data_IF_351653400133
#
_entry.id   IF_351653400133
#
_cell.length_a   1.000
_cell.length_b   1.000
_cell.length_c   1.000
_cell.angle_alpha   90.00
_cell.angle_beta   90.00
_cell.angle_gamma   90.00
#
_symmetry.space_group_name_H-M   'P 1'
#
loop_
_entity.id
_entity.type
_entity.pdbx_description
1 polymer ?
#
# COMPACT_ATOMS: atom_id res chain seq x y z
N UNK A 1 -5.82 0.86 -8.20
CA UNK A 1 -6.73 1.29 -7.36
C UNK A 1 -5.83 1.56 -6.15
N UNK A 2 -6.01 2.92 -5.90
CA UNK A 2 -5.27 2.84 -4.57
C UNK A 2 -5.80 2.19 -2.79
N UNK A 3 -4.94 1.12 -1.89
CA UNK A 3 -5.42 1.05 -0.89
C UNK A 3 -6.20 2.14 0.18
N UNK A 4 -6.09 3.26 -0.20
CA UNK A 4 -6.67 4.34 0.73
C UNK A 4 -8.30 3.93 0.10
N UNK A 5 -8.34 3.77 -0.92
CA UNK A 5 -9.98 4.06 -1.45
C UNK A 5 -10.71 2.85 -1.46
N UNK A 6 -9.63 1.63 -1.95
CA UNK A 6 -10.65 0.34 -1.41
C UNK A 6 -10.77 0.28 0.27
N UNK A 7 -9.52 1.47 0.92
CA UNK A 7 -10.47 0.51 2.62
C UNK A 7 -11.49 1.79 2.87
N UNK A 8 -11.63 3.00 2.24
CA UNK A 8 -12.43 4.17 2.22
C UNK A 8 -14.04 3.50 1.66
N UNK A 9 -14.19 2.48 0.85
CA UNK A 9 -14.98 1.62 0.11
C UNK A 9 -15.54 0.51 1.14
N UNK A 10 -15.28 0.11 1.82
CA UNK A 10 -15.03 -1.46 2.75
C UNK A 10 -14.88 -0.82 4.16
N UNK A 11 -15.52 0.28 4.74
CA UNK A 11 -15.44 0.91 5.92
C UNK A 11 -15.45 -0.17 6.77
N UNK A 12 -16.06 -1.45 7.07
CA UNK A 12 -16.39 -2.57 8.28
C UNK A 12 -15.69 -3.99 8.05
N UNK A 13 -14.84 -3.90 6.61
CA UNK A 13 -13.94 -5.02 6.85
C UNK A 13 -13.20 -5.21 7.74
N UNK A 14 -12.39 -6.18 7.66
CA UNK A 14 -10.68 -6.66 8.11
C UNK A 14 -10.15 -6.57 6.91
N UNK A 15 -8.65 -6.20 6.69
CA UNK A 15 -7.34 -6.87 5.26
C UNK A 15 -6.46 -6.97 5.74
N UNK A 16 -6.60 -8.60 5.14
CA UNK A 16 -5.09 -9.26 5.69
C UNK A 16 -4.45 -9.20 4.05
N UNK A 17 -3.41 -8.05 4.37
CA UNK A 17 -2.64 -7.62 3.64
C UNK A 17 -1.01 -8.63 3.35
N UNK A 18 -0.51 -9.16 2.32
CA UNK A 18 0.76 -8.81 1.41
C UNK A 18 1.36 -7.79 1.09
N UNK A 19 2.11 -6.94 2.19
CA UNK A 19 2.73 -5.47 1.30
C UNK A 19 3.54 -5.65 1.04
N UNK A 20 4.96 -5.28 0.02
CA UNK A 20 6.29 -5.06 0.06
C UNK A 20 7.12 -5.12 1.30
N UNK A 21 6.19 -4.48 2.12
CA UNK A 21 6.83 -4.33 3.36
C UNK A 21 6.45 -4.99 4.77
N UNK A 22 5.99 -6.59 4.12
CA UNK A 22 5.83 -7.32 5.07
C UNK A 22 3.89 -7.66 4.91
N UNK A 23 3.78 -8.43 6.32
CA UNK A 23 2.30 -8.84 6.35
C UNK A 23 1.27 -7.73 7.06
N UNK A 24 0.45 -7.18 6.61
CA UNK A 24 -0.38 -6.19 7.75
C UNK A 24 -1.56 -7.01 7.89
N UNK A 25 -1.97 -6.85 8.59
CA UNK A 25 -3.35 -7.11 8.99
C UNK A 25 -4.14 -5.91 10.05
N UNK A 26 -5.36 -5.18 9.17
CA UNK A 26 -5.99 -4.68 10.21
C UNK A 26 -7.43 -5.03 10.40
N UNK A 27 -7.62 -4.85 11.12
CA UNK A 27 -9.39 -4.73 12.09
C UNK A 27 -9.93 -3.42 11.62
N UNK A 28 -11.59 -3.03 11.06
CA UNK A 28 -12.14 -2.53 10.94
C UNK A 28 -11.77 -1.21 11.65
N UNK A 29 -11.18 -1.05 12.69
CA UNK A 29 -10.78 0.33 13.87
C UNK A 29 -9.18 0.26 13.63
N UNK A 30 -8.43 -0.70 13.07
CA UNK A 30 -7.03 -0.35 12.88
C UNK A 30 -6.76 0.68 10.92
N UNK A 31 -8.18 -0.48 10.22
CA UNK A 31 -8.01 0.71 9.11
C UNK A 31 -8.66 1.91 9.18
N UNK A 32 -9.28 2.16 10.13
CA UNK A 32 -9.44 3.66 10.20
C UNK A 32 -8.63 4.53 10.62
N UNK A 33 -7.97 3.68 11.91
CA UNK A 33 -6.89 4.75 12.28
C UNK A 33 -5.69 4.99 11.59
N UNK A 34 -5.49 3.78 10.37
CA UNK A 34 -4.55 4.22 9.59
C UNK A 34 -5.06 5.50 8.60
N UNK A 35 -6.51 5.51 8.15
CA UNK A 35 -6.58 6.53 7.37
C UNK A 35 -6.94 7.78 7.90
N UNK A 36 -6.83 7.58 9.55
CA UNK A 36 -6.35 8.81 10.48
C UNK A 36 -4.61 9.54 10.33
N UNK A 37 -3.99 8.50 9.62
CA UNK A 37 -2.52 8.95 9.30
C UNK A 37 -1.82 8.14 10.59
N UNK A 38 -2.49 6.85 10.87
CA UNK A 38 -1.53 6.27 12.28
C UNK A 38 -0.89 4.97 11.62
N UNK A 39 0.63 5.20 11.84
CA UNK A 39 1.48 3.62 10.87
C UNK A 39 1.26 2.54 11.96
N UNK A 40 1.37 1.41 10.88
CA UNK A 40 0.83 0.53 11.30
C UNK A 40 2.44 -0.54 11.36
N UNK A 41 2.08 -1.75 12.26
CA UNK A 41 3.00 -2.89 12.27
C UNK A 41 2.80 -3.45 11.19
N UNK A 42 4.17 -4.26 10.45
CA UNK A 42 3.94 -5.12 9.33
C UNK A 42 4.95 -6.35 10.09
N UNK A 43 4.11 -7.72 9.82
CA UNK A 43 4.90 -8.62 10.47
C UNK A 43 5.84 -9.55 8.99
N UNK A 44 6.93 -9.48 9.47
CA UNK A 44 8.10 -10.29 8.63
C UNK A 44 8.14 -11.73 8.62
N UNK A 45 7.51 -12.36 8.98
CA UNK A 45 6.83 -13.56 9.13
C UNK A 45 8.15 -14.46 9.62
N UNK A 46 8.66 -13.94 10.69
CA UNK A 46 9.41 -14.20 11.81
C UNK A 46 8.84 -13.55 13.35
N UNK A 47 8.49 -14.95 13.86
CA UNK A 47 8.38 -14.26 15.28
C UNK A 47 8.97 -13.51 15.86
N UNK A 48 8.39 -11.88 16.43
CA UNK A 48 8.67 -11.32 17.48
C UNK A 48 9.42 -9.92 16.34
N UNK A 49 9.47 -10.45 15.29
CA UNK A 49 9.94 -8.96 14.27
C UNK A 49 8.74 -8.30 13.27
N UNK A 50 8.40 -7.04 14.04
CA UNK A 50 7.79 -6.38 13.02
C UNK A 50 8.31 -4.91 13.21
N UNK A 51 8.35 -4.24 11.76
CA UNK A 51 8.51 -2.77 11.28
C UNK A 51 7.35 -2.32 11.67
N UNK A 52 7.39 -0.80 11.63
CA UNK A 52 6.42 0.19 11.38
C UNK A 52 6.52 0.47 9.84
N UNK A 53 5.03 0.49 9.69
CA UNK A 53 5.34 1.01 7.87
C UNK A 53 4.08 2.59 8.55
N UNK A 54 4.90 3.39 7.50
CA UNK A 54 4.47 4.57 7.63
C UNK A 54 2.54 4.67 7.06
N UNK A 55 1.84 4.94 7.68
CA UNK A 55 0.33 5.22 7.21
C UNK A 55 0.19 5.69 5.60
N UNK A 56 1.45 7.05 5.32
CA UNK A 56 1.20 7.71 3.84
C UNK A 56 1.62 6.79 2.58
N UNK A 57 2.98 5.86 3.30
CA UNK A 57 3.05 4.68 1.96
C UNK A 57 2.33 3.12 1.96
N UNK A 58 1.40 3.10 3.26
CA UNK A 58 0.92 2.19 3.01
C UNK A 58 -0.26 1.87 2.71
N UNK A 59 -1.12 3.42 2.84
CA UNK A 59 -2.33 4.11 2.09
C UNK A 59 -1.91 4.22 0.29
N UNK A 60 -0.89 4.45 -0.11
CA UNK A 60 -0.40 4.99 -1.40
C UNK A 60 -0.15 3.32 -2.07
N UNK A 61 0.04 2.16 -1.57
CA UNK A 61 0.01 1.45 -2.76
C UNK A 61 -1.12 1.09 -3.35
N UNK A 62 -0.71 0.05 -4.48
CA UNK A 62 -1.85 -0.35 -5.51
C UNK A 62 -2.13 -1.57 -4.93
N UNK A 63 -3.47 -1.68 -4.85
CA UNK A 63 -4.55 -2.87 -5.07
C UNK A 63 -4.21 -3.85 -5.48
N UNK A 64 -3.76 -5.23 -5.82
CA UNK A 64 -2.93 -6.03 -6.81
C UNK A 64 -4.43 -7.35 -7.19
N UNK A 65 -4.31 -7.97 -6.08
CA UNK A 65 -5.30 -8.94 -6.36
C UNK A 65 -6.16 -8.82 -4.79
N UNK A 66 -7.29 -9.50 -5.09
CA UNK A 66 -7.78 -9.47 -3.59
C UNK A 66 -8.77 -10.65 -3.74
N UNK A 67 -9.22 -11.34 -2.72
CA UNK A 67 -10.03 -12.44 -2.45
C UNK A 67 -10.60 -12.00 -1.10
N UNK A 68 -11.98 -12.38 -1.23
CA UNK A 68 -12.94 -12.41 0.26
C UNK A 68 -12.86 -13.27 0.83
N UNK A 69 -13.56 -13.78 1.99
CA UNK A 69 -13.14 -14.94 2.60
C UNK A 69 -14.67 -13.86 4.42
N UNK A 70 -15.88 -14.48 3.99
CA UNK A 70 -16.83 -13.77 4.71
C UNK A 70 -16.45 -12.45 4.57
N UNK A 71 -16.10 -11.54 5.90
CA UNK A 71 -15.89 -10.37 6.25
C UNK A 71 -14.39 -9.91 5.81
N UNK A 72 -14.01 -11.15 5.17
CA UNK A 72 -12.13 -10.76 5.99
C UNK A 72 -11.67 -10.86 4.04
N UNK A 73 -10.98 -9.56 3.54
CA UNK A 73 -10.51 -9.21 2.37
C UNK A 73 -8.97 -9.40 2.48
N UNK A 74 -8.56 -11.18 2.27
CA UNK A 74 -6.93 -10.87 1.04
C UNK A 74 -6.92 -10.15 0.01
N UNK A 75 -5.58 -9.40 0.55
CA UNK A 75 -5.16 -8.81 -0.48
C UNK A 75 -3.55 -9.11 -0.57
N UNK A 76 -3.26 -8.94 -1.91
CA UNK A 76 -2.03 -8.46 -2.32
C UNK A 76 -2.04 -7.30 -2.81
N UNK A 77 -0.86 -6.28 -2.66
CA UNK A 77 -0.44 -4.84 -2.68
C UNK A 77 0.94 -4.58 -2.92
N UNK A 78 1.20 -3.88 -3.91
CA UNK A 78 2.47 -3.44 -4.68
C UNK A 78 2.26 -1.82 -4.31
N UNK A 79 3.95 -1.06 -4.67
CA UNK A 79 4.66 -0.17 -4.76
C UNK A 79 3.76 0.39 -5.90
N UNK A 80 3.51 1.61 -5.78
CA UNK A 80 2.96 2.64 -7.59
C UNK A 80 4.54 2.20 -7.89
N UNK A 81 4.14 1.69 -9.48
CA UNK A 81 5.90 2.09 -10.02
C UNK A 81 5.47 3.54 -10.50
N UNK A 82 6.26 4.00 -9.55
CA UNK A 82 6.94 5.64 -10.45
C UNK A 82 7.47 5.14 -11.93
N UNK A 83 6.87 5.45 -12.83
CA UNK A 83 7.40 5.60 -14.16
C UNK A 83 8.47 6.22 -14.11
N UNK A 84 9.79 6.05 -14.22
CA UNK A 84 10.92 7.00 -14.09
C UNK A 84 10.59 7.77 -15.66
N UNK A 85 10.96 8.94 -15.58
CA UNK A 85 10.85 10.02 -16.99
C UNK A 85 11.20 9.40 -17.95
N UNK A 86 10.77 9.31 -18.75
CA UNK A 86 11.74 8.73 -20.17
C UNK A 86 12.58 9.38 -20.34
N UNK A 87 13.64 8.82 -20.23
CA UNK A 87 15.11 9.59 -20.76
C UNK A 87 14.78 10.20 -22.09
N UNK A 88 15.04 11.84 -22.19
CA UNK A 88 15.20 12.95 -23.63
C UNK A 88 15.38 12.01 -24.85
N UNK A 89 14.49 12.32 -25.35
CA UNK A 89 14.70 11.37 -26.97
C UNK A 89 16.46 12.20 -27.17
N UNK A 90 17.45 11.15 -27.73
CA UNK A 90 18.40 11.96 -28.47
C UNK A 90 18.50 12.46 -29.22
N UNK A 91 18.66 13.54 -29.36
CA UNK A 91 18.84 14.83 -30.45
C UNK A 91 18.04 15.85 -30.42
N UNK A 92 17.17 16.55 -28.67
CA UNK A 92 17.40 18.14 -28.94
C UNK A 92 18.60 18.69 -28.50
N UNK A 93 19.26 19.09 -29.50
CA UNK A 93 20.36 19.82 -29.46
C UNK A 93 19.77 20.96 -28.60
N UNK A 94 20.80 21.41 -27.21
CA UNK A 94 20.77 22.05 -26.19
C UNK A 94 21.59 23.60 -27.31
N UNK A 95 20.39 24.49 -27.82
CA UNK A 95 21.02 25.84 -28.23
C UNK A 95 21.34 26.44 -26.96
N UNK A 96 22.72 26.80 -26.49
CA UNK A 96 23.24 27.75 -25.69
C UNK A 96 22.99 28.84 -26.50
N UNK A 97 22.30 29.95 -25.56
CA UNK A 97 22.28 31.46 -25.86
C UNK A 97 23.90 32.33 -25.26
#
# INVERSE_FOLDING_TARGET
>A
MRLKEWIESHPQSSFDMMTPGGYVFLTPKQAKELLEGKDMKAHLGISGYDITVSAEELLAQNVVNVKWDGAVCHMLTDYIQKREPEPPAPGQGVVMC
#
